data_IF_800017919506
#
_entry.id   IF_800017919506
#
_cell.length_a   1.000
_cell.length_b   1.000
_cell.length_c   1.000
_cell.angle_alpha   90.00
_cell.angle_beta   90.00
_cell.angle_gamma   90.00
#
_symmetry.space_group_name_H-M   'P 1'
#
loop_
_entity.id
_entity.type
_entity.pdbx_description
1 polymer ?
#
# COMPACT_ATOMS: atom_id res chain seq x y z
N UNK A 1 14.19 -48.24 -41.94
CA UNK A 1 13.61 -47.43 -40.99
C UNK A 1 14.28 -46.37 -40.63
N UNK A 2 13.85 -45.03 -41.00
CA UNK A 2 14.67 -43.71 -40.51
C UNK A 2 13.58 -43.25 -39.45
N UNK A 3 13.76 -43.58 -38.33
CA UNK A 3 13.05 -43.00 -37.31
C UNK A 3 13.97 -41.00 -37.35
N UNK A 4 13.16 -40.13 -37.65
CA UNK A 4 13.73 -38.85 -37.67
C UNK A 4 13.17 -38.31 -36.33
N UNK A 5 13.59 -38.13 -35.01
CA UNK A 5 13.54 -37.55 -34.10
C UNK A 5 14.14 -35.93 -34.44
N UNK A 6 13.67 -35.12 -34.91
CA UNK A 6 13.34 -33.53 -34.92
C UNK A 6 13.26 -33.49 -33.21
N UNK A 7 13.68 -33.77 -32.48
CA UNK A 7 13.69 -32.94 -30.91
C UNK A 7 13.92 -31.51 -31.54
N UNK A 8 12.42 -30.65 -31.43
CA UNK A 8 12.85 -29.25 -31.98
C UNK A 8 12.72 -29.01 -30.27
N UNK A 9 14.31 -28.73 -30.00
CA UNK A 9 14.98 -27.91 -29.06
C UNK A 9 14.38 -25.92 -28.85
N UNK A 10 13.22 -26.07 -28.26
CA UNK A 10 12.33 -24.65 -27.83
C UNK A 10 13.35 -24.18 -27.24
N UNK A 11 14.63 -23.41 -27.22
CA UNK A 11 15.49 -22.74 -26.99
C UNK A 11 14.48 -21.26 -26.14
N UNK A 12 14.63 -21.52 -25.04
CA UNK A 12 13.97 -20.56 -23.86
C UNK A 12 14.74 -18.99 -23.68
N UNK A 13 14.96 -17.97 -24.59
CA UNK A 13 15.03 -16.80 -23.88
C UNK A 13 15.22 -16.29 -22.94
N UNK A 14 15.56 -16.08 -22.18
CA UNK A 14 15.67 -15.65 -20.42
C UNK A 14 15.36 -13.96 -20.32
N UNK A 15 14.66 -13.41 -20.67
CA UNK A 15 14.39 -12.20 -20.58
C UNK A 15 14.32 -11.27 -19.26
N UNK A 16 15.73 -11.31 -19.21
CA UNK A 16 16.25 -10.45 -17.91
C UNK A 16 15.70 -9.08 -17.67
N UNK A 17 14.37 -8.42 -17.64
CA UNK A 17 13.94 -7.04 -17.83
C UNK A 17 13.07 -7.54 -16.53
N UNK A 18 13.73 -6.85 -15.11
CA UNK A 18 13.12 -6.37 -14.10
C UNK A 18 12.51 -5.05 -14.27
N UNK A 19 11.33 -4.82 -14.86
CA UNK A 19 10.46 -3.45 -14.75
C UNK A 19 10.32 -3.26 -12.75
N UNK A 20 9.88 -3.78 -12.35
CA UNK A 20 9.35 -4.17 -10.77
C UNK A 20 10.85 -2.74 -10.26
N UNK A 21 12.14 -3.61 -10.10
CA UNK A 21 13.10 -2.65 -9.81
C UNK A 21 13.61 -1.32 -10.12
N UNK A 22 12.99 -0.91 -11.22
CA UNK A 22 12.94 0.49 -11.92
C UNK A 22 11.71 0.93 -11.89
N UNK A 23 10.68 0.69 -11.19
CA UNK A 23 9.50 1.13 -10.63
C UNK A 23 9.38 1.63 -8.97
N UNK A 24 10.12 1.15 -8.55
CA UNK A 24 9.51 1.25 -6.95
C UNK A 24 10.78 2.22 -6.19
N UNK A 25 10.15 2.78 -5.48
CA UNK A 25 10.61 3.98 -5.11
C UNK A 25 11.05 3.48 -3.48
N UNK A 26 12.44 3.99 -2.94
CA UNK A 26 12.61 4.09 -1.56
C UNK A 26 11.89 5.10 -0.33
N UNK A 27 10.85 4.94 0.56
CA UNK A 27 10.59 6.06 1.22
C UNK A 27 10.95 5.74 2.57
N UNK A 28 11.78 6.72 3.15
CA UNK A 28 12.07 6.51 4.34
C UNK A 28 10.76 7.22 5.65
N UNK A 29 10.83 6.54 6.47
CA UNK A 29 9.66 7.17 7.00
C UNK A 29 9.99 7.66 8.50
N UNK A 30 10.15 9.23 8.74
CA UNK A 30 10.18 9.88 9.73
C UNK A 30 11.70 10.36 9.32
N UNK A 31 12.14 10.12 8.03
CA UNK A 31 13.15 9.92 7.90
C UNK A 31 14.50 9.33 8.63
N UNK A 32 13.99 8.35 8.80
CA UNK A 32 14.64 7.35 9.51
C UNK A 32 14.75 6.19 8.73
N UNK A 33 16.53 5.90 8.18
CA UNK A 33 17.26 5.41 7.05
C UNK A 33 16.76 3.42 7.14
N UNK A 34 16.14 3.14 8.59
CA UNK A 34 16.68 1.75 8.74
C UNK A 34 14.92 1.26 8.46
N UNK A 35 13.93 3.09 8.42
CA UNK A 35 12.50 2.53 8.29
C UNK A 35 12.38 2.74 6.97
N UNK A 36 12.55 1.79 5.78
CA UNK A 36 12.35 2.01 4.45
C UNK A 36 11.30 1.10 3.73
N UNK A 37 10.37 1.54 3.48
CA UNK A 37 8.91 0.75 2.18
C UNK A 37 9.31 0.91 0.62
N UNK A 38 9.69 0.12 0.06
CA UNK A 38 9.35 0.11 -1.17
C UNK A 38 7.94 -0.06 -2.07
N UNK A 39 7.63 0.99 -2.87
CA UNK A 39 6.16 1.13 -3.46
C UNK A 39 6.55 1.47 -4.72
N UNK A 40 5.91 1.11 -5.86
CA UNK A 40 5.44 1.39 -6.98
C UNK A 40 4.66 2.26 -7.23
N UNK A 41 4.96 3.74 -7.18
CA UNK A 41 3.94 4.38 -7.21
C UNK A 41 3.38 5.01 -8.36
N UNK A 42 3.95 4.70 -9.52
CA UNK A 42 3.01 4.02 -10.70
C UNK A 42 2.10 2.34 -10.93
N UNK A 43 1.12 2.16 -9.53
CA UNK A 43 1.27 0.77 -9.64
C UNK A 43 -0.08 1.03 -9.59
N UNK A 44 -1.10 1.49 -10.74
CA UNK A 44 -2.59 1.65 -10.99
C UNK A 44 -3.35 0.36 -10.07
N UNK A 45 -2.98 -0.71 -9.97
CA UNK A 45 -3.60 -1.85 -9.32
C UNK A 45 -3.43 -0.99 -7.70
N UNK A 46 -2.58 -0.44 -7.08
CA UNK A 46 -3.02 -0.11 -5.76
C UNK A 46 -4.33 0.84 -5.33
N UNK A 47 -4.55 2.00 -6.28
CA UNK A 47 -5.69 2.47 -5.87
C UNK A 47 -6.78 1.52 -6.44
N UNK A 48 -7.17 0.46 -7.43
CA UNK A 48 -8.04 -1.04 -7.54
C UNK A 48 -8.05 -1.40 -6.03
N UNK A 49 -6.89 -2.14 -5.77
CA UNK A 49 -7.38 -2.57 -4.37
C UNK A 49 -7.67 -1.89 -3.41
N UNK A 50 -7.32 -0.24 -3.19
CA UNK A 50 -7.59 0.43 -2.10
C UNK A 50 -9.47 0.42 -2.24
N UNK A 51 -10.05 0.79 -3.43
CA UNK A 51 -11.34 0.93 -3.65
C UNK A 51 -12.16 -0.30 -3.35
N UNK A 52 -11.40 -1.73 -3.29
CA UNK A 52 -11.76 -3.08 -3.28
C UNK A 52 -11.80 -3.09 -1.52
N UNK A 53 -10.96 -2.61 -1.06
CA UNK A 53 -10.53 -2.88 0.67
C UNK A 53 -11.38 -1.49 1.22
N UNK A 54 -11.78 -0.55 0.80
CA UNK A 54 -12.47 0.76 1.33
C UNK A 54 -13.55 0.23 1.85
N UNK A 55 -14.26 -0.35 1.41
CA UNK A 55 -15.69 -1.06 2.63
C UNK A 55 -15.21 -1.81 3.57
N UNK A 56 -14.08 -2.75 3.61
CA UNK A 56 -13.63 -3.80 4.70
C UNK A 56 -12.93 -2.40 5.64
N UNK A 57 -12.06 -2.26 5.22
CA UNK A 57 -11.95 -0.73 6.46
C UNK A 57 -12.65 0.34 7.01
N UNK A 58 -13.69 0.29 6.49
CA UNK A 58 -14.92 1.40 7.04
C UNK A 58 -14.95 0.45 8.56
N UNK A 59 -15.73 -0.78 7.88
CA UNK A 59 -16.16 -1.56 8.61
C UNK A 59 -15.30 -1.91 9.90
N UNK A 60 -13.91 -1.70 9.43
CA UNK A 60 -12.75 -2.46 10.43
C UNK A 60 -12.93 -1.38 11.46
N UNK A 61 -12.77 -0.22 10.61
CA UNK A 61 -12.24 1.30 11.75
C UNK A 61 -13.96 0.97 12.46
N UNK A 62 -15.26 1.14 12.15
CA UNK A 62 -16.36 1.46 13.07
C UNK A 62 -16.29 0.14 13.84
N UNK A 63 -16.21 -1.27 14.08
CA UNK A 63 -15.92 -1.81 15.29
C UNK A 63 -14.95 -1.53 15.86
N UNK A 64 -13.62 -1.10 15.48
CA UNK A 64 -12.70 -0.83 16.58
C UNK A 64 -13.02 0.65 17.74
N UNK A 65 -14.07 1.45 16.58
CA UNK A 65 -14.61 2.61 17.45
C UNK A 65 -15.17 1.90 18.83
N UNK A 66 -16.49 1.46 17.75
CA UNK A 66 -17.28 1.25 18.51
C UNK A 66 -16.78 0.20 19.93
N UNK A 67 -15.96 -0.64 19.74
CA UNK A 67 -15.35 -1.52 21.04
C UNK A 67 -14.66 -0.67 21.58
N UNK A 68 -13.75 0.20 21.33
CA UNK A 68 -12.90 1.09 22.28
C UNK A 68 -13.92 2.12 23.15
N UNK A 69 -15.14 2.29 22.68
CA UNK A 69 -16.19 3.38 23.21
C UNK A 69 -16.74 2.51 24.23
N UNK A 70 -17.28 1.13 23.68
CA UNK A 70 -17.92 0.38 25.30
C UNK A 70 -16.79 0.54 26.68
N UNK A 71 -15.60 0.06 26.08
CA UNK A 71 -14.52 0.73 27.48
C UNK A 71 -14.86 1.42 28.11
N UNK A 72 -14.96 2.63 26.99
CA UNK A 72 -15.23 4.00 28.05
C UNK A 72 -16.12 3.97 29.22
N UNK A 73 -17.48 3.38 29.16
CA UNK A 73 -18.58 2.63 30.42
C UNK A 73 -18.69 1.60 31.07
N UNK A 74 -17.24 0.99 30.41
CA UNK A 74 -17.27 -0.16 31.05
C UNK A 74 -16.24 -0.20 32.21
N UNK A 75 -15.88 0.62 33.41
CA UNK A 75 -14.86 0.79 33.74
C UNK A 75 -15.31 0.23 35.56
N UNK A 76 -16.19 -1.31 35.02
CA UNK A 76 -16.88 -2.04 36.40
C UNK A 76 -16.14 -3.50 36.19
N UNK A 77 -15.86 -3.80 35.27
CA UNK A 77 -15.41 -4.93 34.94
C UNK A 77 -13.69 -5.40 35.51
N UNK A 78 -13.81 -6.50 36.65
CA UNK A 78 -12.54 -6.50 37.32
C UNK A 78 -11.18 -7.06 36.61
N UNK A 79 -10.51 -7.08 37.20
CA UNK A 79 -8.79 -7.26 36.21
C UNK A 79 -8.70 -8.24 35.40
N UNK A 80 -9.75 -9.14 35.29
CA UNK A 80 -9.84 -10.32 33.97
C UNK A 80 -10.39 -9.97 32.68
N UNK A 81 -10.77 -8.66 33.09
CA UNK A 81 -11.03 -7.83 31.95
C UNK A 81 -10.19 -7.03 31.07
N UNK A 82 -9.23 -6.49 31.58
CA UNK A 82 -7.95 -6.11 30.62
C UNK A 82 -7.36 -7.48 30.03
N UNK A 83 -6.97 -8.20 30.24
CA UNK A 83 -6.24 -8.95 28.83
C UNK A 83 -7.37 -9.74 27.97
N UNK A 84 -8.81 -9.55 28.36
CA UNK A 84 -9.01 -9.97 26.93
C UNK A 84 -9.84 -8.64 25.95
N UNK A 85 -9.39 -7.80 26.65
CA UNK A 85 -9.39 -6.32 25.84
C UNK A 85 -8.27 -6.39 24.77
N UNK A 86 -6.81 -6.47 25.62
CA UNK A 86 -6.30 -6.41 25.04
C UNK A 86 -6.05 -7.14 23.49
N UNK A 87 -6.55 -8.47 23.95
CA UNK A 87 -6.70 -9.31 22.70
C UNK A 87 -7.44 -8.85 21.33
N UNK A 88 -8.61 -8.81 22.12
CA UNK A 88 -9.43 -8.03 21.21
C UNK A 88 -9.05 -6.77 20.33
N UNK A 89 -8.22 -5.98 20.88
CA UNK A 89 -7.81 -4.70 20.35
C UNK A 89 -6.96 -5.16 19.45
N UNK A 90 -5.68 -6.41 19.54
CA UNK A 90 -4.45 -6.78 18.99
C UNK A 90 -5.08 -7.26 17.93
N UNK A 91 -6.36 -7.82 18.14
CA UNK A 91 -7.00 -8.89 16.74
C UNK A 91 -7.41 -7.84 15.51
N UNK A 92 -8.09 -6.75 16.46
CA UNK A 92 -8.80 -5.40 15.17
C UNK A 92 -7.46 -5.11 14.67
N UNK A 93 -6.07 -4.46 15.08
CA UNK A 93 -4.74 -4.14 14.74
C UNK A 93 -4.26 -5.06 14.19
N UNK A 94 -4.28 -6.44 13.83
CA UNK A 94 -3.48 -7.38 13.06
C UNK A 94 -5.12 -6.89 11.46
N UNK A 95 -5.85 -7.38 11.43
CA UNK A 95 -6.70 -7.05 10.66
C UNK A 95 -6.60 -6.05 10.11
N UNK A 96 -6.30 -5.08 10.35
CA UNK A 96 -5.88 -3.36 9.76
C UNK A 96 -4.44 -3.51 8.92
N UNK A 97 -3.72 -4.18 9.68
CA UNK A 97 -2.06 -4.28 9.03
C UNK A 97 -1.98 -4.81 7.62
N UNK A 98 -3.37 -6.03 7.85
CA UNK A 98 -3.06 -7.20 7.02
C UNK A 98 -3.30 -6.66 5.39
N UNK A 99 -4.48 -5.63 5.97
CA UNK A 99 -5.44 -5.49 4.59
C UNK A 99 -4.48 -3.81 4.04
N UNK A 100 -3.68 -3.18 4.71
CA UNK A 100 -2.69 -2.33 4.42
C UNK A 100 -1.25 -2.93 3.66
N UNK A 101 -1.22 -3.86 4.32
CA UNK A 101 0.13 -4.01 3.40
C UNK A 101 -0.54 -4.99 2.14
N UNK A 102 -1.49 -5.23 1.73
CA UNK A 102 -2.53 -5.50 0.59
C UNK A 102 -2.65 -4.90 -0.53
N UNK A 103 -3.17 -3.91 0.17
CA UNK A 103 -3.34 -2.48 -0.69
C UNK A 103 -2.50 -1.82 -1.48
N UNK A 104 -0.73 -2.02 -0.45
CA UNK A 104 -0.11 -1.30 -1.07
C UNK A 104 1.01 -2.14 -1.68
N UNK A 105 0.92 -3.91 -1.80
CA UNK A 105 1.36 -4.79 -2.03
C UNK A 105 2.96 -4.98 -2.00
N UNK A 106 3.12 -4.62 -0.28
CA UNK A 106 4.08 -4.61 0.26
C UNK A 106 4.03 -5.22 1.91
N UNK A 107 4.64 -6.42 2.14
CA UNK A 107 4.31 -7.37 3.15
C UNK A 107 4.93 -6.49 4.81
N UNK A 108 5.49 -5.64 4.61
CA UNK A 108 6.06 -4.75 6.09
C UNK A 108 5.89 -3.68 6.25
N UNK A 109 4.81 -3.31 5.33
CA UNK A 109 4.40 -1.98 5.28
C UNK A 109 3.97 -1.46 6.74
N UNK A 110 2.85 -2.27 7.22
CA UNK A 110 2.75 -2.08 7.98
C UNK A 110 3.45 -1.73 9.47
N UNK A 111 4.93 -2.31 9.52
CA UNK A 111 5.55 -3.00 10.49
C UNK A 111 6.58 -1.73 10.14
N UNK A 112 6.97 -1.06 9.34
CA UNK A 112 7.50 0.16 8.81
C UNK A 112 7.30 1.23 9.56
N UNK A 113 5.61 1.23 8.96
CA UNK A 113 4.93 2.72 9.14
C UNK A 113 4.73 2.49 10.89
N UNK A 114 4.47 1.94 11.55
CA UNK A 114 4.08 1.60 12.29
C UNK A 114 4.39 0.79 13.49
N UNK A 115 5.78 0.80 14.11
CA UNK A 115 6.41 -0.30 14.38
C UNK A 115 6.00 -0.70 16.08
N UNK A 116 5.40 0.68 16.68
CA UNK A 116 4.92 0.42 17.89
C UNK A 116 3.74 1.07 17.91
N UNK A 117 3.11 0.72 18.79
CA UNK A 117 1.84 0.94 18.59
C UNK A 117 0.37 0.85 18.18
N UNK A 118 -0.40 0.81 18.17
CA UNK A 118 -1.97 0.61 17.63
C UNK A 118 -2.02 1.40 16.23
N UNK A 119 -2.57 1.12 14.77
CA UNK A 119 -2.89 1.80 14.25
C UNK A 119 -4.43 2.82 14.57
N UNK A 120 -5.29 2.51 15.61
CA UNK A 120 -6.17 2.94 15.79
C UNK A 120 -6.57 3.98 17.08
N UNK A 121 -4.54 4.30 17.31
CA UNK A 121 -4.40 5.41 18.22
C UNK A 121 -4.66 6.55 17.57
N UNK A 122 -4.68 7.51 18.54
CA UNK A 122 -5.27 8.67 17.95
C UNK A 122 -4.36 9.75 17.84
N UNK A 123 -4.26 10.42 17.10
CA UNK A 123 -3.59 11.71 16.93
C UNK A 123 -4.52 12.65 16.18
N UNK A 124 -4.06 13.94 16.97
CA UNK A 124 -5.46 15.10 16.73
C UNK A 124 -6.43 14.98 16.45
N UNK A 125 -7.23 13.93 16.97
CA UNK A 125 -8.41 13.53 16.95
C UNK A 125 -8.66 12.50 15.57
N UNK A 126 -7.63 12.27 14.96
CA UNK A 126 -7.52 11.27 13.92
C UNK A 126 -7.10 10.02 13.87
N UNK A 127 -7.52 8.77 13.71
CA UNK A 127 -6.78 7.35 13.86
C UNK A 127 -5.54 7.67 12.86
N UNK A 128 -4.57 7.06 13.66
CA UNK A 128 -3.16 6.62 12.79
C UNK A 128 -3.49 6.23 11.47
N UNK A 129 -4.28 4.77 11.39
CA UNK A 129 -4.10 4.53 9.85
C UNK A 129 -4.71 5.33 9.01
N UNK A 130 -5.32 6.61 9.01
CA UNK A 130 -6.09 7.27 8.12
C UNK A 130 -5.19 8.37 7.82
N UNK A 131 -4.24 8.93 8.69
CA UNK A 131 -2.82 9.85 8.53
C UNK A 131 -2.19 9.07 7.33
N UNK A 132 -1.81 8.11 7.97
CA UNK A 132 -0.89 7.00 6.80
C UNK A 132 -1.38 6.90 5.60
N UNK A 133 -2.60 6.43 5.19
CA UNK A 133 -3.32 5.97 4.24
C UNK A 133 -3.45 7.38 3.27
N UNK A 134 -3.97 8.49 3.92
CA UNK A 134 -3.93 9.60 3.53
C UNK A 134 -2.61 10.05 2.72
N UNK A 135 -1.37 10.59 3.69
CA UNK A 135 -0.12 10.67 3.03
C UNK A 135 0.40 9.79 2.30
N UNK A 136 0.09 8.50 1.92
CA UNK A 136 0.57 7.43 0.95
C UNK A 136 0.14 7.65 -0.24
N UNK A 137 -1.31 7.74 -0.05
CA UNK A 137 -1.95 8.00 -1.43
C UNK A 137 -2.04 9.62 -1.99
N UNK A 138 -1.07 10.21 -1.04
CA UNK A 138 -1.62 11.48 -1.97
C UNK A 138 0.32 11.10 -2.60
N UNK A 139 0.93 10.21 -2.60
CA UNK A 139 1.97 10.02 -2.86
C UNK A 139 1.71 9.61 -4.46
N UNK A 140 1.17 9.04 -4.68
CA UNK A 140 0.51 7.87 -5.74
C UNK A 140 -0.29 8.98 -6.69
N UNK A 141 -1.24 9.51 -6.09
CA UNK A 141 -1.27 11.40 -7.15
C UNK A 141 -1.20 12.00 -7.38
N UNK A 142 0.50 12.20 -6.50
CA UNK A 142 1.20 13.20 -7.30
C UNK A 142 2.24 12.81 -7.90
N UNK A 143 3.04 11.59 -8.56
CA UNK A 143 3.64 10.39 -8.91
C UNK A 143 2.74 10.26 -10.62
N UNK A 144 1.14 9.79 -10.36
CA UNK A 144 0.40 9.70 -11.49
C UNK A 144 0.16 11.38 -12.52
N UNK A 145 0.17 12.42 -11.20
CA UNK A 145 0.06 13.82 -12.03
C UNK A 145 1.15 13.74 -12.73
N UNK A 146 2.31 13.50 -12.27
CA UNK A 146 3.87 14.11 -13.15
C UNK A 146 3.78 12.71 -14.19
N UNK A 147 3.49 12.00 -14.35
CA UNK A 147 3.38 10.97 -15.54
C UNK A 147 2.40 11.47 -16.29
N UNK A 148 1.60 12.09 -16.24
CA UNK A 148 0.36 12.83 -17.22
C UNK A 148 1.10 13.38 -17.81
N UNK A 149 1.87 14.76 -17.19
CA UNK A 149 2.74 15.68 -17.46
C UNK A 149 3.63 15.74 -18.45
N UNK A 150 4.50 15.00 -17.84
CA UNK A 150 5.37 14.33 -18.97
C UNK A 150 4.85 13.70 -20.25
N UNK A 151 4.15 12.58 -20.15
CA UNK A 151 3.83 12.58 -21.44
C UNK A 151 2.95 13.73 -22.27
N UNK A 152 2.46 14.66 -21.96
CA UNK A 152 1.35 15.42 -22.52
C UNK A 152 2.57 16.22 -22.91
N UNK A 153 4.05 16.60 -22.58
CA UNK A 153 5.05 17.89 -23.09
C UNK A 153 5.66 16.83 -24.13
N UNK A 154 6.21 15.29 -23.74
CA UNK A 154 6.55 14.57 -24.76
C UNK A 154 5.88 14.79 -25.70
N UNK A 155 4.55 14.49 -25.79
CA UNK A 155 3.47 14.49 -26.95
C UNK A 155 3.24 15.72 -27.87
N UNK A 156 3.48 16.66 -27.12
CA UNK A 156 3.35 18.25 -28.05
C UNK A 156 4.61 18.11 -28.40
N UNK A 157 5.99 18.29 -28.14
CA UNK A 157 7.20 18.46 -28.22
C UNK A 157 7.40 17.32 -29.74
N UNK A 158 7.06 16.28 -30.08
CA UNK A 158 6.61 15.16 -31.44
C UNK A 158 5.69 15.91 -31.85
N UNK A 159 4.93 16.27 -31.65
CA UNK A 159 3.74 16.95 -33.00
C UNK A 159 3.75 18.18 -33.21
N UNK A 160 4.93 18.91 -32.25
CA UNK A 160 5.56 20.15 -32.93
C UNK A 160 6.56 19.76 -33.82
N UNK A 161 7.38 19.10 -33.75
CA UNK A 161 8.27 18.68 -34.93
C UNK A 161 7.59 18.04 -36.33
N UNK A 162 6.48 17.71 -36.46
CA UNK A 162 5.59 16.86 -37.35
C UNK A 162 5.52 18.09 -37.91
N UNK A 163 4.98 19.04 -37.52
CA UNK A 163 4.06 20.31 -37.75
C UNK A 163 5.54 21.50 -39.19
N UNK A 164 6.45 21.33 -38.09
CA UNK A 164 7.32 22.17 -39.10
C UNK A 164 8.23 21.41 -40.15
N UNK A 165 8.11 20.21 -40.00
CA UNK A 165 8.61 19.48 -41.43
C UNK A 165 7.25 19.30 -42.56
N UNK A 166 6.24 20.14 -42.42
CA UNK A 166 5.80 19.76 -43.60
C UNK A 166 5.03 21.03 -44.14
#
# INVERSE_FOLDING_TARGET
MYENNNEFETKTIDLNISFDKLRKKRISIDGDINRVIELDLADMHTLTRWAEKEKALENLAKRAQEFLSAQSTAKEEGKDALPKWARKLRSLDNEMRKILNEVFDCPNFSDMVCPSGCMYDIFNGVPRYSILVSDILELYVKNIQEQIKDTDEEISEVTSEYIKEG
#
